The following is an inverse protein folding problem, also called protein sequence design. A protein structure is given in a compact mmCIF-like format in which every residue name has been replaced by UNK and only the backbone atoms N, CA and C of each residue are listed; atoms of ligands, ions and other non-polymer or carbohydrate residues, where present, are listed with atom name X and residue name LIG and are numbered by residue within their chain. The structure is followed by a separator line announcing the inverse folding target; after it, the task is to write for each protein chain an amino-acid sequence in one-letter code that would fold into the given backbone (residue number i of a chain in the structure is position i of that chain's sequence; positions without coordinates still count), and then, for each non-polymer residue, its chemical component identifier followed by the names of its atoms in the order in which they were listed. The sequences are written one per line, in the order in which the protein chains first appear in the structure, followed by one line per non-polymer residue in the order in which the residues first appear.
data_IF_246105119559
#
_entry.id   IF_246105119559
#
_cell.length_a   1.000
_cell.length_b   1.000
_cell.length_c   1.000
_cell.angle_alpha   90.00
_cell.angle_beta   90.00
_cell.angle_gamma   90.00
#
_symmetry.space_group_name_H-M   'P 1'
#
loop_
_entity.id
_entity.type
_entity.pdbx_description
1 polymer ?
#
# COMPACT_ATOMS: atom_id res chain seq x y z
N UNK A 1 20.84 6.41 -1.89
CA UNK A 1 21.17 5.15 -2.73
C UNK A 1 20.00 4.19 -2.48
N UNK A 2 19.32 3.62 -3.88
CA UNK A 2 18.49 2.74 -4.19
C UNK A 2 17.19 3.16 -4.12
N UNK A 3 16.80 3.66 -4.82
CA UNK A 3 15.14 4.29 -4.93
C UNK A 3 14.76 2.65 -5.91
N UNK A 4 15.76 2.19 -6.36
CA UNK A 4 15.31 1.03 -7.12
C UNK A 4 15.52 -0.41 -6.51
N UNK A 5 15.31 -0.28 -5.24
CA UNK A 5 15.70 -1.59 -4.52
C UNK A 5 14.45 -2.22 -4.90
N UNK A 6 14.10 -4.00 -4.98
CA UNK A 6 13.21 -4.69 -4.92
C UNK A 6 12.91 -4.95 -3.44
N UNK A 7 11.84 -4.80 -3.01
CA UNK A 7 11.80 -5.32 -1.25
C UNK A 7 10.59 -5.91 -1.20
N UNK A 8 10.64 -6.83 -0.27
CA UNK A 8 9.16 -7.72 0.03
C UNK A 8 8.41 -7.31 1.45
N UNK A 9 6.80 -7.09 1.11
CA UNK A 9 6.06 -6.34 2.10
C UNK A 9 5.18 -7.82 2.34
N UNK A 10 4.87 -8.19 3.50
CA UNK A 10 3.91 -9.19 4.13
C UNK A 10 2.61 -7.96 4.28
N UNK A 11 1.28 -8.56 3.72
CA UNK A 11 0.05 -7.91 4.03
C UNK A 11 -0.71 -9.24 4.09
N UNK A 12 -1.23 -8.95 5.75
CA UNK A 12 -2.29 -10.46 6.44
C UNK A 12 -1.54 -11.81 6.06
N UNK A 13 -0.24 -11.72 5.49
CA UNK A 13 0.12 -13.00 5.40
C UNK A 13 0.54 -13.18 3.61
N UNK A 14 -0.27 -12.41 3.00
CA UNK A 14 0.17 -12.46 1.77
C UNK A 14 1.38 -11.56 0.91
N UNK A 15 2.14 -12.21 0.48
CA UNK A 15 3.51 -11.65 -0.01
C UNK A 15 3.52 -10.70 -1.40
N UNK A 16 3.71 -9.30 -0.90
CA UNK A 16 3.72 -8.47 -2.12
C UNK A 16 5.23 -8.02 -2.60
N UNK A 17 6.17 -8.08 -3.49
CA UNK A 17 7.42 -7.67 -4.45
C UNK A 17 6.82 -6.26 -5.05
N UNK A 18 7.58 -5.34 -4.73
CA UNK A 18 7.69 -3.88 -5.55
C UNK A 18 8.52 -3.56 -5.27
N UNK A 19 9.20 -2.37 -5.43
CA UNK A 19 10.45 -1.62 -5.24
C UNK A 19 10.12 -0.24 -4.30
N UNK A 20 11.05 -0.29 -3.68
CA UNK A 20 11.26 0.97 -2.09
C UNK A 20 10.31 2.32 -3.06
N UNK A 21 11.10 2.91 -3.93
CA UNK A 21 10.31 4.07 -4.77
C UNK A 21 8.79 3.50 -4.69
N UNK A 22 8.30 2.51 -4.78
CA UNK A 22 6.73 2.82 -5.35
C UNK A 22 5.93 2.90 -3.82
N UNK A 23 6.82 2.65 -2.78
CA UNK A 23 6.17 2.44 -1.80
C UNK A 23 6.07 3.40 -0.52
N UNK A 24 7.24 4.44 -1.16
CA UNK A 24 7.53 5.48 -0.92
C UNK A 24 6.94 6.98 -1.36
N UNK A 25 6.63 7.14 -2.66
CA UNK A 25 5.76 7.70 -4.02
C UNK A 25 4.93 8.56 -3.40
N UNK A 26 4.03 8.62 -2.50
CA UNK A 26 3.05 8.83 -1.70
C UNK A 26 3.28 8.73 0.20
N UNK A 27 2.63 10.35 -0.01
CA UNK A 27 2.83 10.48 1.57
C UNK A 27 1.93 9.20 2.44
N UNK A 28 2.06 8.85 3.38
CA UNK A 28 1.21 8.25 3.97
C UNK A 28 2.12 6.73 4.68
N UNK A 29 1.26 6.10 5.08
CA UNK A 29 1.77 5.15 6.19
C UNK A 29 2.71 4.22 5.62
N UNK A 30 3.54 4.08 4.94
CA UNK A 30 3.94 3.50 4.12
C UNK A 30 5.68 3.56 3.35
N UNK A 31 5.10 4.91 3.28
CA UNK A 31 6.61 6.35 3.39
C UNK A 31 7.05 6.25 4.64
N UNK A 32 6.93 6.44 5.65
CA UNK A 32 7.01 6.61 6.54
C UNK A 32 7.39 5.28 7.64
N UNK A 33 6.97 4.34 6.61
CA UNK A 33 7.12 2.85 7.22
C UNK A 33 9.02 2.66 6.81
N UNK A 34 9.09 3.10 5.29
CA UNK A 34 9.83 2.49 4.43
C UNK A 34 11.36 3.71 5.07
N UNK A 35 11.18 4.93 5.01
CA UNK A 35 11.93 6.24 5.45
C UNK A 35 12.28 6.75 6.51
N UNK A 36 11.03 6.59 7.35
CA UNK A 36 10.86 7.20 8.54
C UNK A 36 11.58 6.45 9.92
N UNK A 37 11.84 5.25 9.25
CA UNK A 37 11.82 4.20 10.51
C UNK A 37 11.23 3.98 11.88
N UNK A 38 9.58 4.12 11.65
CA UNK A 38 8.83 4.55 12.41
C UNK A 38 8.73 2.98 12.93
N UNK A 39 7.80 2.66 14.34
CA UNK A 39 7.82 1.58 15.10
C UNK A 39 6.89 0.63 14.43
N UNK A 40 7.47 -0.30 13.74
CA UNK A 40 7.21 -1.17 12.31
C UNK A 40 6.63 -2.90 13.44
N UNK A 41 6.17 -3.52 12.44
CA UNK A 41 5.85 -4.83 12.82
C UNK A 41 6.61 -5.58 11.81
N UNK A 42 7.04 -6.78 11.78
CA UNK A 42 7.70 -7.93 11.29
C UNK A 42 6.91 -8.84 11.27
N UNK A 43 6.89 -10.18 10.01
CA UNK A 43 6.71 -10.94 10.16
C UNK A 43 7.78 -11.88 10.97
N UNK A 44 7.34 -13.43 11.08
CA UNK A 44 8.32 -14.44 11.46
C UNK A 44 9.63 -14.52 10.86
N UNK A 45 9.61 -14.06 9.22
CA UNK A 45 11.09 -14.19 8.68
C UNK A 45 11.39 -12.98 8.32
N UNK A 46 11.25 -11.99 9.58
CA UNK A 46 11.67 -10.50 9.07
C UNK A 46 11.16 -10.02 7.76
N UNK A 47 10.21 -9.92 7.20
CA UNK A 47 9.52 -9.60 6.57
C UNK A 47 8.78 -8.52 6.94
N UNK A 48 8.55 -7.01 6.06
CA UNK A 48 7.90 -5.82 6.58
C UNK A 48 6.55 -6.25 6.72
N UNK A 49 5.45 -6.31 7.85
CA UNK A 49 4.38 -6.69 7.97
C UNK A 49 3.66 -5.76 8.18
N UNK A 50 2.47 -5.60 7.51
CA UNK A 50 0.72 -4.97 7.61
C UNK A 50 -0.48 -5.70 7.69
N UNK A 51 -0.60 -5.73 9.25
CA UNK A 51 -2.16 -6.27 9.82
C UNK A 51 -3.15 -5.98 9.11
N UNK A 52 -3.19 -5.77 7.65
CA UNK A 52 -4.31 -5.28 6.99
C UNK A 52 -4.69 -6.50 5.72
N UNK A 53 -5.86 -6.52 5.35
CA UNK A 53 -6.28 -7.85 3.83
C UNK A 53 -5.55 -7.37 2.77
N UNK A 54 -5.07 -8.25 2.48
CA UNK A 54 -4.58 -8.62 1.32
C UNK A 54 -5.07 -8.66 0.28
N UNK A 55 -6.63 -9.02 -0.33
CA UNK A 55 -7.46 -8.77 -0.83
C UNK A 55 -7.47 -7.22 -2.35
N UNK A 56 -7.52 -6.46 -0.96
CA UNK A 56 -7.33 -5.06 -1.45
C UNK A 56 -6.50 -4.56 -2.08
N UNK A 57 -5.13 -4.94 -1.06
CA UNK A 57 -4.34 -4.01 -1.29
C UNK A 57 -3.83 -4.38 -2.87
N UNK A 58 -4.12 -4.30 -3.77
CA UNK A 58 -3.93 -4.72 -4.88
C UNK A 58 -4.05 -3.34 -5.17
N UNK A 59 -5.14 -2.73 -5.15
CA UNK A 59 -5.76 -1.31 -5.49
C UNK A 59 -4.40 -0.63 -5.49
N UNK A 60 -4.38 -0.26 -3.71
CA UNK A 60 -3.52 0.47 -2.78
C UNK A 60 -1.97 0.39 -3.63
N UNK A 61 -1.47 -0.65 -4.18
CA UNK A 61 -0.21 -0.99 -4.77
C UNK A 61 0.02 -0.12 -5.99
N UNK A 62 -1.10 -0.61 -6.66
CA UNK A 62 -1.07 -0.26 -8.13
C UNK A 62 -1.34 1.63 -8.04
N UNK A 63 -2.48 1.82 -7.53
CA UNK A 63 -2.05 3.27 -7.41
C UNK A 63 -0.95 3.66 -6.55
N UNK A 64 -0.01 3.07 -6.16
CA UNK A 64 1.56 3.75 -5.61
C UNK A 64 2.66 3.84 -6.97
N UNK A 65 1.82 2.86 -7.88
CA UNK A 65 2.79 2.59 -9.27
C UNK A 65 2.20 3.48 -10.14
N UNK A 66 1.06 3.89 -10.37
CA UNK A 66 0.38 4.57 -11.68
C UNK A 66 -0.34 5.99 -11.19
N UNK A 67 -0.71 6.21 -9.82
CA UNK A 67 -1.40 7.69 -9.28
C UNK A 67 -2.41 7.25 -9.63
N UNK A 68 -3.08 8.41 -10.02
CA UNK A 68 -4.74 8.73 -10.32
C UNK A 68 -5.28 8.20 -11.58
N UNK A 69 -4.00 7.64 -12.61
CA UNK A 69 -4.47 6.86 -13.65
C UNK A 69 -4.73 5.30 -13.37
N UNK A 70 -4.80 5.07 -11.66
CA UNK A 70 -5.47 3.76 -11.55
C UNK A 70 -6.69 3.09 -12.06
N UNK A 71 -6.58 1.38 -12.54
CA UNK A 71 -7.36 0.91 -12.67
C UNK A 71 -8.41 0.41 -11.25
N UNK A 72 -9.45 1.31 -11.08
CA UNK A 72 -10.15 0.81 -10.30
C UNK A 72 -11.49 0.15 -10.44
N UNK A 73 -12.27 -0.69 -9.91
CA UNK A 73 -13.57 -1.29 -10.13
C UNK A 73 -14.68 -0.37 -10.29
N UNK A 74 -15.63 -1.40 -10.93
CA UNK A 74 -16.77 -0.51 -11.24
C UNK A 74 -18.07 -0.99 -10.83
N UNK A 75 -17.64 -1.62 -9.67
CA UNK A 75 -18.53 -2.83 -8.65
C UNK A 75 -18.86 -2.03 -7.48
N UNK A 76 -19.96 -0.98 -7.22
CA UNK A 76 -19.94 -0.42 -6.24
C UNK A 76 -19.37 -1.04 -4.82
N UNK A 77 -20.18 -2.26 -4.57
CA UNK A 77 -19.68 -3.28 -3.42
C UNK A 77 -18.12 -3.06 -3.10
N UNK A 78 -17.62 -3.47 -4.18
CA UNK A 78 -15.78 -3.40 -3.95
C UNK A 78 -15.47 -2.26 -3.90
N UNK A 79 -16.13 -1.30 -4.25
CA UNK A 79 -15.63 -0.04 -3.83
C UNK A 79 -15.75 0.18 -2.53
N UNK A 80 -17.03 0.04 -1.68
CA UNK A 80 -17.26 0.11 -0.86
C UNK A 80 -16.19 -0.62 0.62
N UNK A 81 -15.62 -2.10 -0.29
CA UNK A 81 -14.74 -3.02 1.01
C UNK A 81 -13.19 -1.76 0.33
N UNK A 82 -12.81 -1.04 -0.24
CA UNK A 82 -11.85 -0.54 -0.45
C UNK A 82 -11.92 0.44 0.17
N UNK A 83 -12.73 1.74 0.31
CA UNK A 83 -12.24 2.96 0.72
C UNK A 83 -12.24 3.00 2.30
N UNK A 84 -12.09 2.12 3.14
CA UNK A 84 -11.51 1.98 4.27
C UNK A 84 -9.66 1.34 4.39
N UNK A 85 -9.44 1.22 3.58
CA UNK A 85 -7.41 0.78 2.92
C UNK A 85 -6.99 2.36 2.91
N UNK A 86 -7.76 2.61 1.40
CA UNK A 86 -6.49 4.04 1.26
C UNK A 86 -6.62 5.11 2.23
N UNK A 87 -7.49 5.29 3.37
CA UNK A 87 -7.90 6.04 4.87
C UNK A 87 -6.28 5.02 5.55
N UNK A 88 -6.35 3.87 5.51
CA UNK A 88 -5.18 3.46 6.66
C UNK A 88 -3.97 3.83 6.29
N UNK A 89 -3.83 3.68 4.90
CA UNK A 89 -2.35 3.97 4.29
C UNK A 89 -2.41 5.15 3.93
N UNK A 90 -3.28 6.73 4.74
CA UNK A 90 -3.05 7.70 4.33
C UNK A 90 -2.64 8.34 3.19
N UNK A 91 -3.45 7.87 1.82
CA UNK A 91 -3.39 7.97 0.50
C UNK A 91 -4.58 8.90 0.20
N UNK A 92 -4.25 9.88 0.37
CA UNK A 92 -5.47 10.67 0.69
C UNK A 92 -5.86 11.45 -0.95
N UNK A 93 -4.73 11.23 -1.93
CA UNK A 93 -5.79 11.59 -3.32
C UNK A 93 -6.42 10.20 -3.67
N UNK A 94 -6.11 8.81 -3.19
CA UNK A 94 -6.36 7.68 -3.83
C UNK A 94 -8.59 7.60 -3.01
N UNK A 95 -8.41 8.10 -1.88
CA UNK A 95 -9.54 8.37 -0.96
C UNK A 95 -10.50 9.23 -1.65
N UNK A 96 -9.89 10.35 -2.25
CA UNK A 96 -10.98 11.35 -2.77
C UNK A 96 -11.53 10.60 -4.65
N UNK A 97 -10.77 9.49 -4.78
CA UNK A 97 -10.77 9.02 -6.39
C UNK A 97 -11.84 7.75 -5.82
N UNK A 98 -12.45 7.38 -4.61
CA UNK A 98 -13.25 7.03 -4.09
C UNK A 98 -14.30 7.54 -3.57
N UNK A 99 -14.40 8.50 -3.28
CA UNK A 99 -15.43 9.24 -2.60
C UNK A 99 -16.54 9.80 -3.90
#
# INVERSE_FOLDING_TARGET
MSGNCVVTLNVGGTIFLTKRFTLTRFDGYLKDWFENNATHSWDPNGIPFVDRDPIHFRYILNFMRDGVEVSLPRDEERIEEIKNEPKFYGLVELVKLLE
#
